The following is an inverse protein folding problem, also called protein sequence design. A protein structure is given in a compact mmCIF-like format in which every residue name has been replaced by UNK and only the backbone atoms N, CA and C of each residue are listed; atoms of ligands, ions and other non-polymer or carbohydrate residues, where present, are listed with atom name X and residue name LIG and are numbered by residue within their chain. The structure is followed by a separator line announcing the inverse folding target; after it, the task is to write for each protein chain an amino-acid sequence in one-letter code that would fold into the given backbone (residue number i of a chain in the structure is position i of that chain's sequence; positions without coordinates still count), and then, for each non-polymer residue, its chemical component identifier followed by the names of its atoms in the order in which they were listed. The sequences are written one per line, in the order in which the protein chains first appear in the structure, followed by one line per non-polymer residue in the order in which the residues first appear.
data_IF_245504651284
#
_entry.id   IF_245504651284
#
_cell.length_a   1.000
_cell.length_b   1.000
_cell.length_c   1.000
_cell.angle_alpha   90.00
_cell.angle_beta   90.00
_cell.angle_gamma   90.00
#
_symmetry.space_group_name_H-M   'P 1'
#
loop_
_entity.id
_entity.type
_entity.pdbx_description
1 polymer ?
#
# COMPACT_ATOMS: atom_id res chain seq x y z
N UNK A 1 -26.39 -29.00 -17.06
CA UNK A 1 -25.55 -28.41 -15.95
C UNK A 1 -24.31 -28.33 -16.47
N UNK A 2 -23.46 -27.29 -17.47
CA UNK A 2 -22.35 -27.19 -17.84
C UNK A 2 -21.71 -26.15 -16.91
N UNK A 3 -20.46 -27.17 -16.70
CA UNK A 3 -19.81 -25.98 -15.49
C UNK A 3 -18.94 -25.34 -16.39
N UNK A 4 -19.12 -24.13 -16.75
CA UNK A 4 -17.80 -23.45 -17.18
C UNK A 4 -16.80 -23.01 -16.29
N UNK A 5 -15.65 -24.33 -17.13
CA UNK A 5 -14.20 -24.00 -16.67
C UNK A 5 -13.61 -22.94 -17.34
N UNK A 6 -13.45 -22.15 -16.45
CA UNK A 6 -12.33 -21.13 -16.38
C UNK A 6 -11.55 -21.43 -17.15
N UNK A 7 -10.56 -20.86 -17.71
CA UNK A 7 -8.88 -21.63 -18.15
C UNK A 7 -8.13 -21.41 -16.80
N UNK A 8 -7.60 -22.34 -16.33
CA UNK A 8 -6.47 -22.46 -15.61
C UNK A 8 -4.79 -22.27 -15.91
N UNK A 9 -4.92 -20.96 -15.59
CA UNK A 9 -3.25 -20.14 -15.96
C UNK A 9 -2.90 -19.42 -15.42
N UNK A 10 -1.77 -19.84 -14.42
CA UNK A 10 -1.02 -18.58 -14.33
C UNK A 10 -0.77 -17.02 -14.81
N UNK A 11 -1.60 -16.30 -15.15
CA UNK A 11 -1.35 -15.01 -16.28
C UNK A 11 -1.82 -13.71 -14.85
N UNK A 12 -2.48 -14.04 -14.14
CA UNK A 12 -2.82 -12.39 -13.42
C UNK A 12 -1.53 -11.99 -12.17
N UNK A 13 -0.52 -13.00 -12.02
CA UNK A 13 0.45 -12.41 -11.24
C UNK A 13 1.15 -11.28 -11.80
N UNK A 14 1.29 -11.44 -12.97
CA UNK A 14 1.96 -10.35 -13.83
C UNK A 14 1.58 -9.20 -14.02
N UNK A 15 0.30 -8.78 -13.74
CA UNK A 15 -0.19 -7.57 -14.45
C UNK A 15 0.17 -6.26 -13.41
N UNK A 16 0.24 -6.84 -11.39
CA UNK A 16 0.52 -6.00 -10.33
C UNK A 16 1.79 -5.55 -10.55
N UNK A 17 3.10 -5.79 -11.32
CA UNK A 17 4.67 -5.10 -11.48
C UNK A 17 5.01 -5.00 -12.27
N UNK A 18 4.03 -4.28 -13.59
CA UNK A 18 4.16 -3.94 -14.52
C UNK A 18 4.56 -1.68 -14.58
N UNK A 19 3.34 -1.70 -13.90
CA UNK A 19 3.39 -0.36 -13.67
C UNK A 19 4.59 0.92 -12.90
N UNK A 20 5.58 -0.10 -12.45
CA UNK A 20 6.75 0.79 -12.32
C UNK A 20 8.05 0.51 -13.62
N UNK A 21 8.04 1.08 -14.32
CA UNK A 21 9.10 1.72 -15.37
C UNK A 21 9.23 0.40 -16.11
N UNK A 22 8.59 0.69 -17.24
CA UNK A 22 9.20 0.60 -18.57
C UNK A 22 7.78 1.01 -20.05
N UNK A 23 8.22 1.92 -20.96
CA UNK A 23 8.08 1.88 -22.43
C UNK A 23 6.47 1.74 -22.76
N UNK A 24 6.04 2.38 -22.80
CA UNK A 24 4.99 3.35 -24.49
C UNK A 24 5.69 2.63 -25.28
N UNK A 25 5.41 1.35 -26.18
CA UNK A 25 5.44 1.15 -27.38
C UNK A 25 4.65 -0.09 -27.62
N UNK A 26 3.17 0.35 -27.68
CA UNK A 26 2.25 -0.38 -28.23
C UNK A 26 1.85 0.70 -29.63
N UNK A 27 1.50 -0.01 -30.49
CA UNK A 27 1.22 1.10 -31.89
C UNK A 27 -0.49 1.38 -31.53
N UNK A 28 -0.66 2.60 -31.22
CA UNK A 28 -2.02 3.07 -30.77
C UNK A 28 -1.62 4.17 -32.52
N UNK A 29 -2.60 3.63 -33.24
CA UNK A 29 -2.94 4.45 -34.71
C UNK A 29 -4.26 5.14 -34.29
N UNK A 30 -4.49 6.00 -33.03
CA UNK A 30 -5.36 7.03 -32.72
C UNK A 30 -4.78 7.94 -32.18
N UNK A 31 -5.40 9.28 -32.83
CA UNK A 31 -4.53 10.53 -32.61
C UNK A 31 -4.53 11.11 -31.12
N UNK A 32 -3.22 11.28 -30.62
CA UNK A 32 -2.93 11.63 -29.48
C UNK A 32 -3.62 12.58 -28.99
N UNK A 33 -4.38 12.73 -27.98
CA UNK A 33 -4.95 14.21 -27.03
C UNK A 33 -3.50 15.07 -27.10
N UNK A 34 -4.46 16.39 -28.39
CA UNK A 34 -3.77 17.71 -28.51
C UNK A 34 -3.41 17.83 -26.91
N UNK A 35 -2.32 17.64 -26.49
CA UNK A 35 -1.71 18.44 -25.38
C UNK A 35 -2.26 20.03 -25.91
N UNK A 36 -2.82 20.87 -24.52
CA UNK A 36 -2.98 21.79 -25.24
C UNK A 36 -1.84 22.75 -25.64
N UNK A 37 -1.62 23.57 -26.94
CA UNK A 37 -0.58 24.42 -27.03
C UNK A 37 0.48 24.88 -25.52
N UNK A 38 -0.92 25.22 -24.69
CA UNK A 38 -0.25 26.24 -23.46
C UNK A 38 0.07 25.66 -22.51
N UNK A 39 0.01 24.38 -22.62
CA UNK A 39 0.80 23.35 -21.52
C UNK A 39 2.56 23.04 -21.60
N UNK A 40 2.75 24.22 -21.38
CA UNK A 40 4.03 24.23 -21.07
C UNK A 40 4.06 24.10 -19.43
N UNK A 41 4.42 22.54 -19.02
CA UNK A 41 5.20 22.39 -17.99
C UNK A 41 5.58 23.66 -17.22
N UNK A 42 5.42 24.41 -16.50
CA UNK A 42 6.51 25.08 -15.01
C UNK A 42 7.28 24.31 -14.70
N UNK A 43 8.46 24.53 -15.75
CA UNK A 43 9.58 23.86 -15.89
C UNK A 43 10.77 24.33 -15.05
N UNK A 44 10.18 25.62 -14.27
CA UNK A 44 10.85 25.76 -12.52
C UNK A 44 10.66 24.56 -11.66
N UNK A 45 10.35 23.60 -11.82
CA UNK A 45 11.20 22.80 -10.49
C UNK A 45 10.96 23.23 -9.56
N UNK A 46 9.92 23.51 -8.68
CA UNK A 46 9.90 24.19 -7.21
C UNK A 46 10.91 24.12 -6.07
N UNK A 47 11.35 25.14 -5.96
CA UNK A 47 12.68 25.76 -5.27
C UNK A 47 12.79 24.66 -3.98
N UNK A 48 11.24 24.34 -3.40
CA UNK A 48 11.36 22.51 -2.60
C UNK A 48 11.77 21.41 -2.99
N UNK A 49 12.36 21.48 -4.06
CA UNK A 49 12.69 20.04 -4.74
C UNK A 49 14.40 20.48 -4.56
N UNK A 50 14.66 21.39 -4.60
CA UNK A 50 16.45 21.81 -4.65
C UNK A 50 16.71 21.58 -3.28
N UNK A 51 16.19 21.72 -2.26
CA UNK A 51 17.19 22.18 -1.05
C UNK A 51 17.25 20.70 -0.44
N UNK A 52 18.61 19.72 -0.85
CA UNK A 52 19.08 18.86 -0.65
C UNK A 52 19.64 19.08 1.02
N UNK A 53 19.38 18.56 1.67
CA UNK A 53 20.18 18.17 3.04
C UNK A 53 21.02 17.19 3.56
N UNK A 54 21.99 17.09 3.14
CA UNK A 54 22.70 15.90 3.53
C UNK A 54 23.20 15.65 4.73
N UNK A 55 23.16 14.42 5.27
CA UNK A 55 22.68 13.46 6.07
C UNK A 55 24.18 13.85 6.87
N UNK A 56 24.65 14.19 8.03
CA UNK A 56 26.04 13.62 8.40
C UNK A 56 25.66 13.08 9.44
N UNK A 57 27.17 11.92 9.60
CA UNK A 57 26.84 10.67 10.29
C UNK A 57 27.62 11.31 11.48
N UNK A 58 28.77 12.48 11.12
CA UNK A 58 29.33 12.20 12.61
C UNK A 58 28.53 13.31 13.85
N UNK A 59 28.88 13.31 14.89
CA UNK A 59 28.26 13.62 15.99
C UNK A 59 26.83 12.60 16.39
N UNK A 60 26.82 11.63 15.96
CA UNK A 60 24.90 11.19 15.96
C UNK A 60 25.75 10.11 17.12
N UNK A 61 24.69 10.01 17.74
CA UNK A 61 24.83 9.01 19.14
C UNK A 61 24.88 7.67 18.81
N UNK A 62 24.81 6.78 17.82
CA UNK A 62 25.15 5.43 17.04
C UNK A 62 26.06 5.19 16.89
N UNK A 63 27.00 6.44 16.45
CA UNK A 63 28.23 6.22 15.70
C UNK A 63 29.35 6.49 16.71
N UNK A 64 30.27 5.09 17.01
CA UNK A 64 31.50 5.12 18.10
C UNK A 64 31.77 6.31 17.59
N UNK A 65 32.84 6.92 18.88
CA UNK A 65 33.37 8.36 19.31
C UNK A 65 35.08 8.22 18.46
N UNK A 66 35.29 7.23 18.50
CA UNK A 66 36.65 7.33 17.71
C UNK A 66 36.54 7.41 16.14
N UNK A 67 35.14 6.42 15.47
CA UNK A 67 34.83 6.81 14.69
C UNK A 67 34.18 8.18 13.86
N UNK A 68 33.96 9.32 15.08
CA UNK A 68 33.23 10.53 15.06
C UNK A 68 34.30 11.12 14.96
N UNK A 69 35.31 11.46 15.85
CA UNK A 69 36.64 11.92 15.82
C UNK A 69 37.45 11.91 13.89
N UNK A 70 37.25 10.42 13.88
CA UNK A 70 37.93 10.06 12.55
C UNK A 70 37.27 10.74 11.51
N UNK A 71 36.36 11.53 11.24
CA UNK A 71 35.30 11.75 10.12
C UNK A 71 35.01 12.88 10.34
N UNK A 72 34.67 13.87 11.75
CA UNK A 72 34.31 14.98 11.77
C UNK A 72 34.80 15.83 10.94
N UNK A 73 35.95 16.06 10.10
CA UNK A 73 36.32 17.61 9.31
C UNK A 73 36.27 16.98 7.67
N UNK A 74 35.29 15.45 7.78
CA UNK A 74 34.90 15.39 6.23
C UNK A 74 33.62 15.69 5.72
N UNK A 75 32.55 16.29 5.02
CA UNK A 75 32.09 16.15 4.48
C UNK A 75 30.83 15.53 3.80
N UNK A 76 29.74 15.41 4.14
CA UNK A 76 28.44 14.03 4.50
C UNK A 76 28.75 12.93 3.64
N UNK A 77 29.18 13.39 2.15
CA UNK A 77 29.70 12.12 1.18
C UNK A 77 30.78 11.72 1.87
N UNK A 78 32.11 12.45 2.07
CA UNK A 78 33.30 11.56 2.31
C UNK A 78 33.04 10.83 3.88
N UNK A 79 32.13 11.04 4.49
CA UNK A 79 31.57 10.51 5.91
C UNK A 79 30.80 9.41 5.50
N UNK A 80 30.07 9.19 4.64
CA UNK A 80 29.36 8.52 4.15
C UNK A 80 29.94 7.29 3.37
N UNK A 81 31.02 7.68 2.66
CA UNK A 81 32.38 6.65 1.82
C UNK A 81 33.14 5.99 2.51
N UNK A 82 33.59 6.97 3.89
CA UNK A 82 34.83 6.17 5.18
C UNK A 82 33.88 5.49 5.76
N UNK A 83 32.42 5.91 5.96
CA UNK A 83 31.56 4.34 6.77
C UNK A 83 31.34 3.20 5.97
N UNK A 84 31.57 3.35 4.92
CA UNK A 84 30.94 2.14 4.38
C UNK A 84 32.26 1.37 3.91
N UNK A 85 33.44 2.01 4.04
CA UNK A 85 34.65 1.35 4.11
C UNK A 85 35.02 0.62 5.39
N UNK A 86 34.81 1.17 6.76
CA UNK A 86 34.57 0.84 7.51
C UNK A 86 33.86 -0.79 7.55
N UNK A 87 32.53 -0.23 7.60
CA UNK A 87 31.39 -1.88 7.11
C UNK A 87 32.04 -2.83 6.67
N UNK A 88 32.54 -2.68 5.81
CA UNK A 88 33.19 -3.61 5.06
C UNK A 88 33.80 -4.18 5.28
N UNK A 89 35.12 -3.60 6.14
CA UNK A 89 36.37 -4.23 6.27
C UNK A 89 35.31 -5.23 7.96
N UNK A 90 34.69 -4.71 8.27
CA UNK A 90 33.70 -5.39 9.62
C UNK A 90 32.81 -6.27 9.10
N UNK A 91 32.58 -6.31 7.61
CA UNK A 91 31.88 -7.95 7.21
C UNK A 91 30.51 -7.54 7.27
N UNK A 92 30.39 -6.34 6.95
CA UNK A 92 28.70 -6.02 7.42
C UNK A 92 27.61 -7.04 6.90
N UNK A 93 28.13 -6.84 5.59
CA UNK A 93 27.05 -8.11 4.31
C UNK A 93 26.54 -9.42 4.64
N UNK A 94 28.36 -10.21 5.48
CA UNK A 94 27.97 -11.42 5.79
C UNK A 94 26.72 -11.22 7.47
N UNK A 95 26.82 -10.13 8.27
CA UNK A 95 26.39 -10.15 9.78
C UNK A 95 25.06 -9.98 9.28
N UNK A 96 24.35 -9.07 8.01
CA UNK A 96 23.19 -9.05 7.46
C UNK A 96 22.37 -10.32 7.18
N UNK A 97 23.09 -10.81 6.53
CA UNK A 97 22.98 -12.37 5.86
C UNK A 97 22.55 -13.23 7.00
N UNK A 98 23.49 -13.53 7.97
CA UNK A 98 23.57 -15.01 9.14
C UNK A 98 22.86 -14.87 10.11
N UNK A 99 22.47 -13.29 10.43
CA UNK A 99 21.50 -12.75 11.10
C UNK A 99 21.43 -13.40 12.96
N UNK A 100 22.85 -13.27 12.90
CA UNK A 100 23.21 -13.80 14.66
C UNK A 100 22.84 -11.90 14.97
N UNK A 101 21.94 -12.37 16.29
CA UNK A 101 22.02 -10.47 17.27
C UNK A 101 22.98 -10.88 18.50
N UNK A 102 24.05 -10.55 18.55
CA UNK A 102 25.22 -9.77 19.97
C UNK A 102 25.20 -8.67 19.52
N UNK A 103 26.29 -8.16 21.19
CA UNK A 103 26.35 -7.01 20.91
C UNK A 103 27.29 -6.14 20.11
N UNK A 104 28.19 -6.79 19.40
CA UNK A 104 29.06 -6.28 18.35
C UNK A 104 28.12 -6.19 16.79
N UNK A 105 27.58 -7.26 16.68
CA UNK A 105 26.19 -7.36 15.69
C UNK A 105 25.55 -5.99 15.43
N UNK A 106 24.84 -5.71 16.60
CA UNK A 106 23.97 -4.71 17.11
C UNK A 106 24.77 -3.33 16.92
N UNK A 107 26.06 -3.20 17.05
CA UNK A 107 26.52 -2.04 16.83
C UNK A 107 27.00 -1.44 14.99
N UNK A 108 27.13 -2.67 14.53
CA UNK A 108 27.06 -3.05 12.93
C UNK A 108 25.85 -2.62 12.27
N UNK A 109 24.78 -3.32 12.72
CA UNK A 109 23.62 -2.89 12.49
C UNK A 109 23.26 -1.06 12.94
N UNK A 110 23.19 -0.52 13.98
CA UNK A 110 23.00 0.76 13.56
C UNK A 110 24.04 1.48 12.58
N UNK A 111 25.42 1.23 12.60
CA UNK A 111 26.14 1.77 12.03
C UNK A 111 25.60 1.81 9.91
N UNK A 112 25.32 0.53 9.96
CA UNK A 112 24.48 0.38 8.13
C UNK A 112 23.34 0.76 8.20
N UNK A 113 22.58 1.30 9.20
CA UNK A 113 21.50 1.35 9.23
C UNK A 113 21.16 3.69 8.99
N UNK A 114 22.17 3.54 9.75
CA UNK A 114 22.75 5.12 9.45
C UNK A 114 23.27 5.42 8.64
N UNK A 115 24.65 4.74 8.03
CA UNK A 115 25.18 4.49 6.68
C UNK A 115 24.08 4.85 5.35
N UNK A 116 23.43 4.11 5.26
CA UNK A 116 22.57 3.32 4.21
C UNK A 116 21.32 4.94 4.01
N UNK A 117 20.57 5.40 5.56
CA UNK A 117 19.86 6.55 5.25
C UNK A 117 21.03 7.80 4.80
N UNK A 118 22.40 7.88 4.85
CA UNK A 118 23.02 8.96 4.97
C UNK A 118 23.47 8.78 3.05
N UNK A 119 23.55 7.55 2.78
CA UNK A 119 23.94 7.38 1.36
C UNK A 119 22.96 7.71 0.12
N UNK A 120 21.76 7.64 0.26
CA UNK A 120 20.25 8.38 0.16
C UNK A 120 20.59 9.97 0.00
N UNK A 121 21.10 10.42 0.41
CA UNK A 121 21.49 11.82 0.68
C UNK A 121 22.65 12.40 0.34
N UNK A 122 23.92 11.52 -0.60
CA UNK A 122 24.67 11.49 -1.48
C UNK A 122 24.80 11.66 -2.89
N UNK A 123 23.80 11.03 -3.23
CA UNK A 123 23.57 10.91 -5.00
C UNK A 123 22.73 11.98 -5.39
N UNK A 124 23.77 13.05 -6.12
CA UNK A 124 23.09 14.25 -6.96
C UNK A 124 21.86 14.17 -7.94
N UNK A 125 22.25 12.98 -8.66
CA UNK A 125 21.44 12.72 -10.00
C UNK A 125 20.36 11.57 -9.64
N UNK A 126 19.14 11.68 -9.86
CA UNK A 126 18.04 11.32 -9.40
C UNK A 126 17.94 9.93 -10.18
N UNK A 127 18.79 9.19 -10.97
CA UNK A 127 18.59 8.15 -11.23
C UNK A 127 19.87 7.38 -10.44
N UNK A 128 21.00 8.03 -10.38
CA UNK A 128 22.47 7.22 -9.46
C UNK A 128 21.48 6.76 -7.81
N UNK A 129 20.26 8.25 -7.03
CA UNK A 129 19.85 7.76 -6.35
C UNK A 129 18.78 6.91 -5.91
N UNK A 130 18.26 6.48 -7.43
CA UNK A 130 16.96 5.15 -7.28
C UNK A 130 17.86 4.09 -7.19
N UNK A 131 19.24 3.99 -8.05
CA UNK A 131 20.00 3.17 -7.58
C UNK A 131 20.60 2.62 -6.38
N UNK A 132 20.93 3.63 -5.48
CA UNK A 132 21.28 3.35 -4.23
C UNK A 132 20.06 3.10 -3.29
N UNK A 133 19.19 3.44 -4.11
CA UNK A 133 17.43 2.98 -3.06
C UNK A 133 17.19 2.01 -3.37
N UNK A 134 17.63 1.39 -4.39
CA UNK A 134 17.44 -0.28 -5.27
C UNK A 134 18.32 -1.03 -4.80
N UNK A 135 19.71 -0.76 -4.35
CA UNK A 135 20.95 -1.36 -3.70
C UNK A 135 20.17 -1.51 -2.42
N UNK A 136 20.28 -0.71 -1.57
CA UNK A 136 19.43 -0.32 0.33
C UNK A 136 18.58 -2.00 0.05
N UNK A 137 17.29 -1.47 -0.82
CA UNK A 137 16.15 -2.53 -0.98
C UNK A 137 16.00 -3.96 -1.08
N UNK A 138 17.55 -4.13 -2.23
CA UNK A 138 17.90 -5.42 -2.03
C UNK A 138 18.61 -6.11 -0.93
N UNK A 139 19.36 -5.09 0.04
CA UNK A 139 20.28 -5.46 1.27
C UNK A 139 18.96 -5.90 2.18
N UNK A 140 17.95 -5.38 2.24
CA UNK A 140 16.61 -5.26 3.15
C UNK A 140 16.12 -6.77 3.03
N UNK A 141 15.95 -6.89 1.89
CA UNK A 141 15.38 -8.42 1.24
C UNK A 141 15.96 -9.27 1.64
N UNK A 142 17.33 -9.57 1.77
CA UNK A 142 18.68 -10.65 2.12
C UNK A 142 19.23 -10.31 3.34
N UNK A 143 18.71 -9.70 4.81
CA UNK A 143 18.84 -9.75 5.85
C UNK A 143 18.58 -10.87 6.28
N UNK A 144 19.36 -11.56 7.44
CA UNK A 144 19.11 -12.81 7.60
C UNK A 144 18.80 -14.02 6.70
N UNK A 145 18.97 -13.97 5.38
CA UNK A 145 18.35 -14.73 4.79
C UNK A 145 19.20 -16.31 4.76
N UNK A 146 20.11 -16.18 5.69
CA UNK A 146 21.10 -17.56 5.75
C UNK A 146 20.90 -17.73 7.16
N UNK A 147 19.80 -17.32 7.93
CA UNK A 147 19.52 -17.63 9.41
C UNK A 147 18.73 -18.80 9.32
N UNK A 148 18.83 -20.32 9.52
CA UNK A 148 18.16 -21.04 9.57
C UNK A 148 17.03 -21.35 10.24
N UNK A 149 17.13 -20.47 11.92
CA UNK A 149 16.08 -20.50 12.30
C UNK A 149 14.80 -18.92 12.47
N UNK A 150 13.79 -19.85 12.10
CA UNK A 150 12.83 -18.50 11.53
C UNK A 150 12.78 -17.53 12.86
N UNK A 151 12.29 -17.79 13.90
CA UNK A 151 12.02 -17.27 15.10
C UNK A 151 13.52 -15.83 15.70
N UNK A 152 14.92 -16.49 14.91
CA UNK A 152 16.03 -15.99 15.27
C UNK A 152 15.81 -14.93 14.37
N UNK A 153 15.68 -15.38 12.71
CA UNK A 153 15.51 -14.88 11.74
C UNK A 153 14.44 -13.45 11.61
N UNK A 154 13.16 -13.75 12.32
CA UNK A 154 12.23 -12.39 12.79
C UNK A 154 12.92 -11.72 13.77
N UNK A 155 13.30 -11.61 14.79
CA UNK A 155 14.13 -11.01 15.92
C UNK A 155 15.42 -10.39 15.31
N UNK A 156 16.10 -10.86 14.55
CA UNK A 156 16.99 -10.20 13.66
C UNK A 156 16.29 -9.09 13.13
N UNK A 157 15.72 -9.27 12.18
CA UNK A 157 14.95 -8.07 11.31
C UNK A 157 14.29 -7.23 11.91
N UNK A 158 13.40 -7.53 13.08
CA UNK A 158 12.86 -6.82 14.23
C UNK A 158 13.71 -5.92 14.37
N UNK A 159 15.36 -6.11 14.92
CA UNK A 159 15.95 -4.54 15.56
C UNK A 159 16.76 -4.19 14.46
N UNK A 160 17.28 -4.81 12.87
CA UNK A 160 17.80 -4.18 11.97
C UNK A 160 16.72 -3.27 11.15
N UNK A 161 15.84 -3.87 10.65
CA UNK A 161 14.33 -2.73 10.56
C UNK A 161 14.28 -1.81 11.43
N UNK A 162 13.85 -1.91 13.02
CA UNK A 162 13.53 -0.76 13.66
C UNK A 162 14.77 0.19 13.64
N UNK A 163 16.20 0.13 13.71
CA UNK A 163 17.27 0.79 13.80
C UNK A 163 17.11 1.68 12.18
N UNK A 164 17.28 0.80 11.21
CA UNK A 164 16.84 1.20 9.77
C UNK A 164 15.18 1.82 9.59
N UNK A 165 14.30 2.10 10.08
CA UNK A 165 13.26 2.80 10.16
C UNK A 165 13.56 4.35 11.19
N UNK A 166 13.83 4.14 11.84
CA UNK A 166 14.30 5.16 12.88
C UNK A 166 15.81 6.31 11.66
N UNK A 167 16.01 5.62 10.70
CA UNK A 167 17.08 6.56 10.39
C UNK A 167 16.50 6.98 8.70
N UNK A 168 14.86 6.25 8.26
CA UNK A 168 15.00 6.75 7.77
C UNK A 168 13.49 7.56 7.77
N UNK A 169 13.06 7.58 8.80
CA UNK A 169 12.44 8.60 9.38
C UNK A 169 13.19 10.35 9.45
N UNK A 170 14.23 10.35 9.82
CA UNK A 170 15.48 11.23 9.21
C UNK A 170 15.63 12.22 8.19
N UNK A 171 14.79 11.33 7.00
CA UNK A 171 14.75 11.80 5.37
C UNK A 171 13.56 12.26 5.40
N UNK A 172 12.53 12.34 6.24
CA UNK A 172 10.87 12.30 5.78
C UNK A 172 10.78 14.64 5.80
N UNK A 173 12.06 14.96 6.48
CA UNK A 173 11.98 16.37 6.05
C UNK A 173 12.88 16.94 4.99
N UNK A 174 13.77 15.85 4.22
CA UNK A 174 14.47 15.94 2.67
C UNK A 174 13.83 16.63 1.66
N UNK A 175 14.62 16.36 0.32
CA UNK A 175 14.54 16.62 -0.76
C UNK A 175 13.00 15.79 -1.17
N UNK A 176 12.33 16.22 -2.06
CA UNK A 176 11.15 15.20 -2.51
C UNK A 176 11.69 13.76 -2.84
N UNK A 177 12.76 13.50 -3.57
CA UNK A 177 13.10 12.41 -4.18
C UNK A 177 13.79 11.47 -3.06
N UNK A 178 14.51 12.03 -1.93
CA UNK A 178 15.00 11.35 -0.94
C UNK A 178 13.60 11.19 0.14
N UNK A 179 12.86 11.97 -0.14
CA UNK A 179 11.79 11.99 0.96
C UNK A 179 10.94 10.01 0.37
N UNK A 180 10.76 10.30 -0.82
CA UNK A 180 9.82 9.49 -1.86
C UNK A 180 10.31 7.88 -1.79
N UNK A 181 11.85 7.90 -1.82
CA UNK A 181 12.60 6.57 -1.62
C UNK A 181 13.07 5.87 -0.28
N UNK A 182 12.77 7.18 1.02
CA UNK A 182 12.70 6.49 2.28
C UNK A 182 11.02 5.55 2.41
N UNK A 183 10.25 6.53 2.12
CA UNK A 183 8.59 6.18 2.27
C UNK A 183 8.42 4.32 1.46
N UNK A 184 8.89 4.72 0.32
CA UNK A 184 8.76 3.60 -0.33
C UNK A 184 9.19 2.25 0.44
N UNK A 185 10.80 3.09 0.59
CA UNK A 185 11.29 1.72 1.66
C UNK A 185 10.97 1.28 2.67
N UNK A 186 10.17 1.95 3.37
CA UNK A 186 10.02 1.91 4.90
C UNK A 186 8.42 0.81 4.38
N UNK A 187 7.50 1.27 3.44
CA UNK A 187 6.29 0.45 3.04
C UNK A 187 6.65 -0.88 2.52
N UNK A 188 7.72 -1.31 2.58
CA UNK A 188 8.42 -2.58 2.08
C UNK A 188 9.09 -3.09 3.37
N UNK A 189 9.20 -2.86 4.56
CA UNK A 189 9.72 -3.92 5.26
C UNK A 189 9.11 -5.11 5.87
N UNK A 190 9.61 -6.53 6.09
CA UNK A 190 9.12 -7.29 6.13
C UNK A 190 10.31 -8.48 6.99
N UNK A 191 9.24 -8.80 8.23
CA UNK A 191 9.75 -9.58 9.33
C UNK A 191 10.22 -10.97 8.27
N UNK A 192 9.25 -11.56 7.42
CA UNK A 192 9.32 -12.40 6.33
C UNK A 192 9.58 -12.07 4.71
N UNK A 193 10.50 -12.63 4.11
CA UNK A 193 9.64 -12.38 2.94
C UNK A 193 8.88 -13.48 2.10
N UNK A 194 8.00 -13.57 1.55
CA UNK A 194 7.27 -14.10 0.75
C UNK A 194 8.06 -15.47 0.06
N UNK A 195 8.20 -17.12 0.31
CA UNK A 195 8.76 -17.80 -0.01
C UNK A 195 7.63 -18.63 -1.38
N UNK A 196 8.46 -18.52 -2.71
CA UNK A 196 7.93 -19.91 -3.45
C UNK A 196 7.97 -21.93 -2.96
N UNK A 197 7.27 -22.39 -3.87
CA UNK A 197 7.61 -23.67 -3.80
C UNK A 197 6.38 -24.38 -3.09
N UNK A 198 6.93 -25.72 -3.06
CA UNK A 198 5.34 -26.35 -2.56
C UNK A 198 3.88 -26.12 -1.50
N UNK A 199 5.31 -25.27 -0.85
CA UNK A 199 4.54 -24.83 0.59
C UNK A 199 4.72 -23.24 0.56
N UNK A 200 4.21 -22.32 -0.38
CA UNK A 200 3.93 -21.21 -0.51
C UNK A 200 3.76 -20.32 0.97
N UNK A 201 4.49 -19.33 1.22
CA UNK A 201 4.95 -18.65 2.49
C UNK A 201 4.10 -17.50 2.02
N UNK A 202 3.41 -16.73 2.47
CA UNK A 202 3.11 -15.19 2.56
C UNK A 202 4.18 -14.46 3.64
N UNK A 203 4.59 -13.52 2.61
CA UNK A 203 5.45 -12.41 3.45
C UNK A 203 4.39 -12.34 4.94
N UNK A 204 5.45 -11.25 5.80
CA UNK A 204 4.89 -10.82 7.06
C UNK A 204 5.78 -9.33 7.07
N UNK A 205 4.84 -8.28 7.20
CA UNK A 205 5.50 -7.09 7.37
C UNK A 205 5.94 -6.42 8.59
N UNK A 206 6.61 -5.64 8.52
CA UNK A 206 7.36 -5.16 10.04
C UNK A 206 6.13 -4.01 10.40
N UNK A 207 5.14 -3.85 11.24
CA UNK A 207 4.60 -2.61 11.55
C UNK A 207 4.82 -1.10 12.23
N UNK A 208 6.11 -1.36 12.65
CA UNK A 208 6.61 -0.86 13.90
C UNK A 208 6.82 0.73 12.13
N UNK A 209 6.77 0.97 11.33
CA UNK A 209 7.28 1.30 9.79
C UNK A 209 5.59 1.64 10.01
N UNK A 210 4.75 1.79 10.23
CA UNK A 210 3.43 2.24 9.85
C UNK A 210 3.61 3.73 10.77
N UNK A 211 4.27 4.32 11.57
CA UNK A 211 4.47 5.03 12.52
C UNK A 211 5.20 6.52 11.64
N UNK A 212 6.37 6.45 11.35
CA UNK A 212 6.96 7.10 9.93
C UNK A 212 5.73 7.51 9.10
N UNK A 213 5.44 6.69 8.30
CA UNK A 213 4.50 6.76 7.77
C UNK A 213 3.28 7.55 7.50
N UNK A 214 2.62 7.49 8.75
CA UNK A 214 1.38 8.36 9.61
C UNK A 214 1.94 9.65 9.69
N UNK A 215 3.47 9.95 10.01
CA UNK A 215 3.56 11.66 10.01
C UNK A 215 3.69 12.16 8.56
N UNK A 216 3.93 11.02 7.72
CA UNK A 216 4.12 11.68 6.20
C UNK A 216 2.42 11.86 5.61
N UNK A 217 1.63 11.24 6.09
CA UNK A 217 0.21 11.50 5.79
C UNK A 217 -0.49 12.58 6.50
N UNK A 218 0.06 12.65 7.70
CA UNK A 218 -1.01 13.85 8.84
C UNK A 218 0.13 14.97 8.65
N UNK A 219 0.82 15.35 7.85
CA UNK A 219 1.69 16.57 7.73
C UNK A 219 0.88 17.29 6.75
N UNK A 220 0.38 18.50 6.63
CA UNK A 220 0.22 19.34 5.92
C UNK A 220 0.92 20.00 4.77
N UNK A 221 2.29 20.27 5.02
CA UNK A 221 3.14 20.70 4.06
C UNK A 221 4.08 19.13 3.36
N UNK A 222 3.39 18.24 3.17
CA UNK A 222 4.11 17.28 1.98
C UNK A 222 2.70 16.93 0.68
N UNK A 223 3.82 16.95 -0.04
CA UNK A 223 3.20 16.43 -1.04
C UNK A 223 2.40 15.43 -1.23
N UNK A 224 1.12 15.64 -1.95
CA UNK A 224 0.18 14.88 -1.93
C UNK A 224 0.52 12.96 -2.76
N UNK A 225 1.69 13.39 -3.85
CA UNK A 225 2.24 11.92 -3.83
C UNK A 225 3.28 11.54 -2.98
N UNK A 226 3.49 11.75 -2.31
CA UNK A 226 4.46 11.39 -1.16
C UNK A 226 3.22 10.89 -0.13
N UNK A 227 1.95 11.51 0.05
CA UNK A 227 1.00 10.96 1.05
C UNK A 227 0.30 9.42 0.37
N UNK A 228 0.67 9.84 -0.62
CA UNK A 228 -0.20 8.48 -1.76
C UNK A 228 0.91 7.36 -1.76
N UNK A 229 2.29 7.62 -1.57
CA UNK A 229 3.06 6.71 -1.47
C UNK A 229 3.14 5.91 -0.24
N UNK A 230 3.01 6.73 1.01
CA UNK A 230 2.82 6.28 2.32
C UNK A 230 1.67 5.78 2.45
N UNK A 231 0.39 6.08 1.84
CA UNK A 231 -0.94 5.38 2.02
C UNK A 231 -0.62 4.15 1.47
N UNK A 232 0.01 4.07 0.42
CA UNK A 232 0.50 2.74 -0.59
C UNK A 232 1.10 1.65 0.35
N UNK A 233 2.50 2.30 1.42
CA UNK A 233 2.86 1.76 2.53
C UNK A 233 2.30 1.26 3.22
N UNK A 234 0.97 2.03 3.89
CA UNK A 234 0.54 1.24 4.83
C UNK A 234 -0.23 0.39 4.72
N UNK A 235 -1.22 0.41 3.60
CA UNK A 235 -2.03 -0.74 3.11
C UNK A 235 -1.64 -2.07 3.01
N UNK A 236 0.11 -1.54 2.63
CA UNK A 236 0.58 -2.93 2.85
C UNK A 236 0.59 -3.81 3.91
N UNK A 237 1.58 -2.72 4.56
CA UNK A 237 1.92 -3.28 5.86
C UNK A 237 0.85 -3.53 6.75
N UNK A 238 -0.49 -2.73 6.95
CA UNK A 238 -2.00 -3.08 7.11
C UNK A 238 -2.19 -5.04 6.83
N UNK A 239 -2.22 -5.33 5.62
CA UNK A 239 -2.63 -6.26 5.05
C UNK A 239 -2.04 -7.95 4.99
N UNK A 240 -0.76 -7.43 5.67
CA UNK A 240 0.73 -8.15 5.26
C UNK A 240 1.02 -8.19 7.25
N UNK A 241 0.07 -7.82 8.09
CA UNK A 241 0.75 -7.85 9.47
C UNK A 241 0.99 -9.15 10.43
N UNK A 242 0.54 -10.26 9.67
CA UNK A 242 0.57 -11.79 10.07
C UNK A 242 0.14 -11.91 11.67
N UNK A 243 0.61 -12.72 11.92
CA UNK A 243 0.10 -13.79 13.25
C UNK A 243 -0.12 -12.69 14.81
N UNK A 244 0.84 -11.74 14.27
CA UNK A 244 0.43 -10.29 15.47
C UNK A 244 -0.23 -9.65 15.16
N UNK A 245 -0.39 -9.31 14.43
CA UNK A 245 -1.41 -8.46 14.01
C UNK A 245 -0.62 -6.84 14.32
N UNK A 246 -1.63 -5.62 14.05
CA UNK A 246 -1.20 -4.30 14.62
C UNK A 246 -1.38 -4.12 15.58
N UNK A 247 -0.48 -3.87 16.57
CA UNK A 247 -1.31 -3.36 18.47
C UNK A 247 -2.63 -2.42 18.12
N UNK A 248 -3.29 -2.76 18.77
CA UNK A 248 -4.90 -1.77 18.90
C UNK A 248 -4.45 -0.49 19.03
N UNK A 249 -3.69 0.00 19.84
CA UNK A 249 -3.70 1.16 19.89
C UNK A 249 -3.38 2.17 18.69
N UNK A 250 -2.55 1.41 18.06
CA UNK A 250 -1.75 2.07 16.11
C UNK A 250 -2.97 1.96 15.35
N UNK A 251 -3.80 0.44 15.64
CA UNK A 251 -4.75 0.62 14.64
C UNK A 251 -5.89 2.06 14.64
N UNK A 252 -5.96 2.26 15.77
CA UNK A 252 -7.22 3.71 16.46
C UNK A 252 -6.41 4.66 15.51
N UNK A 253 -5.00 4.92 15.99
CA UNK A 253 -4.10 6.18 15.01
C UNK A 253 -4.30 5.85 13.79
N UNK A 254 -4.30 4.91 12.89
CA UNK A 254 -4.07 4.44 11.53
C UNK A 254 -5.85 4.66 10.85
N UNK A 255 -6.98 4.73 12.01
CA UNK A 255 -8.03 5.23 11.38
C UNK A 255 -8.49 6.57 11.65
N UNK A 256 -7.61 7.37 12.74
CA UNK A 256 -7.93 8.59 12.71
C UNK A 256 -7.22 9.34 12.07
N UNK A 257 -6.03 9.01 11.32
CA UNK A 257 -5.35 9.82 10.29
C UNK A 257 -6.15 9.21 9.13
N UNK A 258 -6.84 8.63 9.09
CA UNK A 258 -7.15 8.11 7.59
C UNK A 258 -8.62 8.60 7.59
N UNK A 259 -9.25 9.03 8.47
CA UNK A 259 -10.63 9.46 8.74
C UNK A 259 -10.35 11.00 8.52
N UNK A 260 -9.08 11.68 8.75
CA UNK A 260 -9.14 13.34 8.42
C UNK A 260 -8.54 13.43 7.59
N UNK A 261 -7.94 12.53 6.84
CA UNK A 261 -7.27 12.32 5.19
C UNK A 261 -8.37 11.76 4.32
N UNK A 262 -9.41 11.48 4.74
CA UNK A 262 -10.54 11.07 3.52
C UNK A 262 -11.73 12.64 3.65
N UNK A 263 -11.64 12.90 4.79
CA UNK A 263 -12.28 14.11 5.19
C UNK A 263 -11.98 15.63 3.82
N UNK A 264 -10.75 15.70 3.09
CA UNK A 264 -9.77 16.51 2.90
C UNK A 264 -10.76 16.30 1.38
N UNK A 265 -10.87 18.01 1.45
CA UNK A 265 -11.71 17.74 -0.54
C UNK A 265 -10.64 18.10 -1.15
N UNK A 266 -11.00 17.75 -2.17
CA UNK A 266 -9.83 17.83 -3.64
C UNK A 266 -8.64 16.96 -3.82
N UNK A 267 -8.59 16.20 -2.80
CA UNK A 267 -7.74 15.29 -2.94
C UNK A 267 -7.97 14.38 -4.27
N UNK A 268 -6.63 13.61 -5.00
CA UNK A 268 -6.47 12.96 -5.61
C UNK A 268 -7.55 11.47 -5.68
N UNK A 269 -8.23 10.75 -6.33
CA UNK A 269 -8.66 9.59 -5.82
C UNK A 269 -7.82 8.59 -5.83
N UNK A 270 -7.19 8.93 -6.39
CA UNK A 270 -5.68 7.32 -5.90
C UNK A 270 -5.53 7.46 -4.76
N UNK A 271 -5.23 8.84 -4.07
CA UNK A 271 -4.93 8.35 -2.54
C UNK A 271 -6.00 8.17 -1.82
N UNK A 272 -7.50 8.88 -2.08
CA UNK A 272 -8.55 7.81 -1.74
C UNK A 272 -8.77 6.95 -1.64
N UNK A 273 -8.57 6.64 -2.55
CA UNK A 273 -8.71 4.40 -2.88
C UNK A 273 -7.81 4.14 -1.86
N UNK A 274 -6.69 4.21 -1.97
CA UNK A 274 -5.54 4.06 -1.06
C UNK A 274 -5.78 3.98 1.16
N UNK A 275 -6.65 5.40 1.21
CA UNK A 275 -7.21 5.42 2.38
C UNK A 275 -8.50 4.54 2.62
N UNK A 276 -9.40 4.11 2.04
CA UNK A 276 -10.25 3.18 1.86
C UNK A 276 -9.57 1.52 1.61
N UNK A 277 -8.93 1.66 1.29
CA UNK A 277 -8.02 0.50 1.27
C UNK A 277 -7.82 -0.63 2.60
N UNK A 278 -6.68 0.79 3.32
CA UNK A 278 -6.38 0.85 4.76
C UNK A 278 -7.10 0.37 5.69
N UNK A 279 -8.49 0.77 5.87
CA UNK A 279 -9.62 0.24 6.57
C UNK A 279 -9.90 -0.88 6.16
N UNK A 280 -10.29 -1.26 5.30
CA UNK A 280 -10.27 -3.13 5.46
C UNK A 280 -9.19 -4.15 6.22
N UNK A 281 -8.41 -4.01 6.47
CA UNK A 281 -7.23 -4.52 7.46
C UNK A 281 -7.15 -3.89 8.89
N UNK A 282 -8.00 -3.39 9.97
CA UNK A 282 -7.98 -2.60 10.84
C UNK A 282 -8.31 -3.40 11.91
N UNK A 283 -8.87 -4.22 11.49
CA UNK A 283 -9.91 -5.31 12.55
C UNK A 283 -10.26 -4.23 13.67
N UNK A 284 -11.01 -3.11 13.52
CA UNK A 284 -11.60 -2.63 14.33
C UNK A 284 -12.77 -2.66 14.19
N UNK A 285 -13.72 -3.35 14.66
CA UNK A 285 -15.26 -3.07 14.49
C UNK A 285 -16.30 -1.78 15.53
N UNK A 286 -15.11 -1.50 16.60
CA UNK A 286 -15.53 -0.47 17.30
C UNK A 286 -14.29 0.45 17.49
N UNK A 287 -14.31 1.72 17.87
CA UNK A 287 -13.01 2.60 18.24
C UNK A 287 -13.14 3.16 19.46
N UNK A 288 -12.17 4.11 19.87
CA UNK A 288 -12.31 4.29 21.39
C UNK A 288 -13.72 4.79 22.37
N UNK A 289 -14.67 5.49 21.34
CA UNK A 289 -15.16 5.83 21.76
C UNK A 289 -17.10 4.91 21.35
N UNK A 290 -16.36 3.65 21.37
CA UNK A 290 -17.83 2.61 20.79
C UNK A 290 -18.41 2.82 19.81
N UNK A 291 -17.82 3.87 18.65
CA UNK A 291 -18.16 4.20 17.61
C UNK A 291 -17.87 3.36 16.53
N UNK A 292 -18.60 2.48 15.73
CA UNK A 292 -18.33 1.67 14.16
C UNK A 292 -17.45 2.63 13.19
N UNK A 293 -16.52 3.21 13.56
CA UNK A 293 -15.83 4.57 12.68
C UNK A 293 -15.53 3.84 11.61
N UNK A 294 -14.46 2.65 11.50
CA UNK A 294 -14.14 2.10 10.32
C UNK A 294 -15.44 1.88 8.97
N UNK A 295 -16.53 1.01 9.50
CA UNK A 295 -17.18 0.93 8.92
C UNK A 295 -18.39 2.05 8.44
N UNK A 296 -18.38 2.74 8.94
CA UNK A 296 -19.35 4.53 9.02
C UNK A 296 -18.29 4.97 7.91
N UNK A 297 -16.98 5.11 7.96
CA UNK A 297 -16.43 5.70 6.90
C UNK A 297 -16.16 4.63 5.12
N UNK A 298 -16.28 3.76 5.64
CA UNK A 298 -16.45 2.36 4.71
C UNK A 298 -17.43 2.85 3.72
N UNK A 299 -18.76 3.05 4.85
CA UNK A 299 -20.32 2.64 3.93
C UNK A 299 -20.43 4.11 3.18
N UNK A 300 -19.76 5.52 4.28
CA UNK A 300 -19.84 6.87 3.44
C UNK A 300 -18.88 7.12 2.37
N UNK A 301 -17.39 6.55 2.17
CA UNK A 301 -17.10 6.45 0.96
C UNK A 301 -17.95 5.98 -0.08
N UNK A 302 -18.48 4.25 0.20
CA UNK A 302 -19.25 3.89 -0.60
C UNK A 302 -20.72 4.64 -1.56
N UNK A 303 -21.29 5.10 -0.38
CA UNK A 303 -22.43 6.00 -1.39
C UNK A 303 -22.31 7.45 -1.49
N UNK A 304 -21.26 7.89 -1.27
CA UNK A 304 -20.71 9.41 -1.82
C UNK A 304 -21.22 9.21 -2.99
N UNK A 305 -21.75 10.07 -3.93
CA UNK A 305 -21.95 10.14 -5.29
C UNK A 305 -20.73 10.88 -6.06
N UNK A 306 -20.61 11.99 -5.22
CA UNK A 306 -19.33 12.92 -5.94
C UNK A 306 -17.95 12.13 -5.73
N UNK A 307 -17.74 10.92 -5.04
CA UNK A 307 -16.55 10.48 -4.81
C UNK A 307 -16.02 9.93 -6.49
N UNK A 308 -15.30 9.04 -6.76
CA UNK A 308 -15.20 8.68 -8.01
C UNK A 308 -15.33 7.53 -7.72
N UNK A 309 -15.80 7.10 -9.20
CA UNK A 309 -16.26 5.41 -9.11
C UNK A 309 -15.23 4.54 -8.68
N UNK A 310 -14.16 4.68 -9.10
CA UNK A 310 -12.90 3.56 -8.44
C UNK A 310 -12.70 3.83 -6.63
N UNK A 311 -13.30 4.81 -6.04
CA UNK A 311 -12.77 5.33 -4.60
C UNK A 311 -14.25 4.31 -4.12
N UNK A 312 -15.71 4.38 -4.31
CA UNK A 312 -16.72 3.84 -4.30
C UNK A 312 -16.93 2.41 -4.24
N UNK A 313 -16.16 1.82 -5.62
CA UNK A 313 -16.03 0.45 -5.71
C UNK A 313 -14.75 -0.11 -4.90
N UNK A 314 -13.84 0.58 -4.01
CA UNK A 314 -12.97 0.17 -4.00
C UNK A 314 -13.59 0.04 -1.77
N UNK A 315 -14.44 0.86 -1.94
CA UNK A 315 -14.81 1.06 -0.59
C UNK A 315 -16.03 -0.11 -0.35
N UNK A 316 -16.97 -0.66 -1.56
CA UNK A 316 -17.57 -1.66 -1.60
C UNK A 316 -16.79 -2.72 -1.25
N UNK A 317 -15.88 -2.92 -2.19
CA UNK A 317 -14.57 -4.12 -2.02
C UNK A 317 -13.88 -4.04 -0.30
N UNK A 318 -13.70 -2.96 0.32
CA UNK A 318 -13.42 -2.62 1.74
C UNK A 318 -14.22 -3.17 2.45
N UNK A 319 -15.37 -3.02 2.62
CA UNK A 319 -16.19 -2.89 3.34
C UNK A 319 -17.06 -4.46 3.72
N UNK A 320 -16.68 -5.32 2.73
CA UNK A 320 -17.17 -6.71 3.19
C UNK A 320 -15.82 -7.05 3.21
N UNK A 321 -14.70 -7.11 4.13
CA UNK A 321 -13.78 -7.18 4.07
C UNK A 321 -13.18 -6.66 6.00
N UNK A 322 -14.14 -6.42 6.72
CA UNK A 322 -14.53 -5.54 7.96
C UNK A 322 -15.65 -6.38 8.65
N UNK A 323 -15.70 -6.66 10.08
CA UNK A 323 -16.86 -7.20 10.75
C UNK A 323 -17.73 -6.20 10.32
N UNK A 324 -18.84 -6.87 10.44
CA UNK A 324 -20.22 -6.14 10.90
C UNK A 324 -20.96 -5.21 12.13
N UNK A 325 -20.60 -4.01 12.43
CA UNK A 325 -20.70 -3.27 13.61
C UNK A 325 -22.27 -3.90 14.16
N UNK A 326 -22.75 -3.97 15.73
CA UNK A 326 -23.77 -4.63 16.12
C UNK A 326 -25.51 -4.17 15.56
N UNK A 327 -25.12 -2.76 15.44
CA UNK A 327 -26.17 -1.31 15.07
C UNK A 327 -26.57 -2.04 13.35
N UNK A 328 -25.41 -2.61 13.12
CA UNK A 328 -25.52 -2.95 11.21
C UNK A 328 -26.21 -4.12 11.13
N UNK A 329 -27.24 -4.36 9.75
CA UNK A 329 -27.99 -5.12 10.26
C UNK A 329 -27.31 -5.80 8.51
N UNK A 330 -27.40 -7.01 7.81
CA UNK A 330 -27.15 -7.80 6.63
C UNK A 330 -28.12 -7.03 5.24
N UNK A 331 -29.40 -7.11 5.88
CA UNK A 331 -30.56 -6.56 4.91
C UNK A 331 -30.13 -5.10 3.55
N UNK A 332 -29.60 -4.47 5.29
CA UNK A 332 -29.61 -2.99 5.31
C UNK A 332 -27.84 -2.70 3.97
N UNK A 333 -26.57 -3.78 4.31
CA UNK A 333 -25.80 -3.70 3.86
C UNK A 333 -25.52 -4.01 2.61
N UNK A 334 -26.11 -5.35 1.90
CA UNK A 334 -27.08 -5.71 1.00
C UNK A 334 -28.02 -4.87 -0.11
N UNK A 335 -28.64 -3.98 0.66
CA UNK A 335 -29.12 -2.93 -0.30
C UNK A 335 -28.05 -1.80 -0.99
N UNK A 336 -27.39 -1.43 0.39
CA UNK A 336 -26.38 -0.42 0.21
C UNK A 336 -25.74 -0.83 -1.07
N UNK A 337 -24.56 -1.87 -1.00
CA UNK A 337 -24.39 -2.48 -1.78
C UNK A 337 -25.42 -2.54 -3.86
N UNK A 338 -26.08 -3.02 -3.16
CA UNK A 338 -26.95 -3.12 -4.37
C UNK A 338 -26.96 -1.46 -5.20
N UNK A 339 -27.35 -0.35 -4.66
CA UNK A 339 -27.38 0.81 -4.77
C UNK A 339 -26.58 1.35 -5.57
N UNK A 340 -25.26 0.96 -5.01
CA UNK A 340 -23.86 1.45 -4.79
C UNK A 340 -23.57 1.02 -6.77
N UNK A 341 -24.23 -0.80 -6.79
CA UNK A 341 -23.65 -1.31 -7.84
C UNK A 341 -24.71 -0.55 -9.33
N UNK A 342 -26.00 -0.17 -9.13
CA UNK A 342 -26.72 0.25 -9.95
C UNK A 342 -26.28 1.71 -10.30
N UNK A 343 -25.81 2.27 -9.41
CA UNK A 343 -25.21 3.63 -9.70
C UNK A 343 -24.08 3.26 -10.36
N UNK A 344 -22.95 2.65 -10.15
CA UNK A 344 -22.05 2.53 -11.02
C UNK A 344 -22.01 1.87 -12.32
N UNK A 345 -23.16 1.13 -12.64
CA UNK A 345 -23.59 0.63 -13.85
C UNK A 345 -24.15 1.68 -14.69
N UNK A 346 -25.03 2.88 -14.11
CA UNK A 346 -25.49 3.70 -14.44
C UNK A 346 -24.41 5.13 -14.79
N UNK A 347 -23.59 5.32 -14.15
CA UNK A 347 -22.07 6.17 -14.38
C UNK A 347 -21.60 5.24 -15.39
N UNK A 348 -21.26 3.88 -15.58
CA UNK A 348 -20.49 3.46 -16.52
C UNK A 348 -20.95 3.86 -18.03
N UNK A 349 -22.32 3.56 -18.48
CA UNK A 349 -23.20 3.92 -19.38
C UNK A 349 -22.83 5.77 -19.94
N UNK A 350 -22.41 6.75 -19.11
CA UNK A 350 -22.48 7.75 -19.42
C UNK A 350 -21.23 8.00 -20.52
N UNK A 351 -19.71 7.47 -19.64
CA UNK A 351 -18.63 7.29 -20.05
C UNK A 351 -18.16 5.82 -20.10
N UNK A 352 -18.35 4.98 -21.58
CA UNK A 352 -18.06 3.47 -21.12
C UNK A 352 -16.86 3.53 -21.58
N UNK A 353 -15.90 4.46 -21.96
CA UNK A 353 -14.51 4.18 -22.38
C UNK A 353 -13.56 5.02 -21.99
N UNK A 354 -13.97 5.27 -20.24
CA UNK A 354 -12.79 5.59 -19.22
C UNK A 354 -11.88 4.19 -19.15
N UNK A 355 -10.80 4.53 -19.28
CA UNK A 355 -9.95 3.36 -18.35
C UNK A 355 -9.88 2.47 -17.59
N UNK A 356 -10.70 2.88 -15.92
CA UNK A 356 -10.61 2.43 -15.10
C UNK A 356 -12.05 1.79 -14.62
N UNK A 357 -12.71 1.23 -16.00
CA UNK A 357 -14.03 0.90 -15.57
C UNK A 357 -13.49 -0.63 -15.15
N UNK A 358 -12.81 -1.39 -16.10
CA UNK A 358 -12.62 -2.82 -15.54
C UNK A 358 -12.18 -2.93 -14.34
N UNK A 359 -11.28 -2.00 -13.66
CA UNK A 359 -10.69 -2.18 -12.53
C UNK A 359 -11.95 -2.12 -11.42
N UNK A 360 -12.99 -1.01 -11.25
CA UNK A 360 -14.08 -0.73 -10.85
C UNK A 360 -15.10 -1.72 -11.19
N UNK A 361 -14.95 -2.71 -11.75
CA UNK A 361 -16.49 -4.21 -12.02
C UNK A 361 -15.59 -5.13 -11.22
N UNK A 362 -14.16 -5.00 -11.57
CA UNK A 362 -13.24 -6.15 -10.67
C UNK A 362 -13.69 -5.81 -8.80
N UNK A 363 -13.43 -4.78 -8.58
CA UNK A 363 -13.47 -4.89 -6.86
C UNK A 363 -14.77 -4.69 -6.62
N UNK A 364 -16.05 -4.52 -7.97
CA UNK A 364 -17.13 -5.01 -6.88
C UNK A 364 -17.67 -6.40 -7.25
N UNK A 365 -17.40 -6.54 -7.90
CA UNK A 365 -17.25 -8.14 -8.18
C UNK A 365 -16.55 -8.93 -6.97
N UNK A 366 -15.08 -8.31 -6.33
CA UNK A 366 -14.50 -9.44 -5.27
C UNK A 366 -15.00 -8.20 -4.13
N UNK A 367 -15.82 -7.92 -4.09
CA UNK A 367 -16.48 -7.05 -2.91
C UNK A 367 -17.67 -8.77 -2.60
N UNK A 368 -17.88 -9.72 -2.86
CA UNK A 368 -18.58 -10.55 -2.91
C UNK A 368 -17.68 -12.03 -2.93
N UNK A 369 -16.35 -12.12 -3.06
CA UNK A 369 -15.82 -13.44 -3.18
C UNK A 369 -14.43 -12.61 -2.76
N UNK A 370 -13.55 -13.65 -2.02
CA UNK A 370 -12.17 -13.45 -2.18
C UNK A 370 -11.74 -14.12 -3.32
N UNK A 371 -10.36 -12.70 -3.93
CA UNK A 371 -9.76 -12.97 -4.96
C UNK A 371 -9.04 -14.13 -5.57
N UNK A 372 -8.56 -15.11 -3.91
CA UNK A 372 -7.76 -16.28 -4.64
C UNK A 372 -7.80 -16.93 -2.75
N UNK A 373 -7.60 -18.31 -2.62
CA UNK A 373 -7.31 -18.84 -1.51
C UNK A 373 -6.45 -18.27 0.02
N UNK A 374 -5.29 -17.67 -0.57
CA UNK A 374 -4.55 -17.14 -0.13
C UNK A 374 -4.93 -15.49 0.68
N UNK A 375 -6.21 -15.16 0.17
CA UNK A 375 -6.91 -13.88 0.39
C UNK A 375 -7.49 -14.21 1.80
N UNK A 376 -8.42 -15.28 1.70
CA UNK A 376 -8.88 -15.92 1.97
C UNK A 376 -8.86 -17.00 3.85
N UNK A 377 -7.72 -16.66 3.44
CA UNK A 377 -6.72 -17.40 4.76
C UNK A 377 -6.59 -16.00 5.51
N UNK A 378 -6.44 -14.73 4.72
CA UNK A 378 -5.61 -13.56 5.47
C UNK A 378 -6.95 -12.67 5.89
N UNK A 379 -7.94 -13.17 5.75
CA UNK A 379 -9.33 -11.92 5.73
C UNK A 379 -9.49 -12.49 7.72
N UNK A 380 -9.87 -11.52 8.10
CA UNK A 380 -10.31 -11.42 9.76
C UNK A 380 -11.36 -12.47 9.90
N UNK A 381 -11.58 -13.10 10.64
CA UNK A 381 -12.14 -14.34 10.90
C UNK A 381 -13.49 -13.57 11.01
N UNK A 382 -14.38 -12.36 12.22
CA UNK A 382 -15.14 -11.59 11.79
C UNK A 382 -15.43 -10.78 10.77
N UNK A 383 -14.26 -11.09 9.80
CA UNK A 383 -14.91 -10.40 8.20
C UNK A 383 -16.27 -11.04 7.45
N UNK A 384 -16.94 -9.88 7.31
CA UNK A 384 -18.41 -10.07 6.80
C UNK A 384 -17.89 -10.91 5.25
N UNK A 385 -17.17 -11.12 4.72
CA UNK A 385 -16.96 -11.68 3.32
C UNK A 385 -16.75 -13.61 3.83
N UNK A 386 -16.19 -13.75 4.74
CA UNK A 386 -15.97 -15.56 5.53
C UNK A 386 -17.62 -15.78 6.00
N UNK A 387 -18.74 -14.96 6.56
CA UNK A 387 -19.82 -15.29 6.68
C UNK A 387 -21.01 -16.20 5.75
N UNK A 388 -21.64 -17.05 5.92
CA UNK A 388 -21.61 -17.71 5.35
C UNK A 388 -23.08 -16.98 4.92
N UNK A 389 -23.46 -15.91 5.10
CA UNK A 389 -25.16 -15.64 5.35
C UNK A 389 -24.66 -14.65 3.89
N UNK A 390 -23.11 -14.45 3.07
CA UNK A 390 -23.17 -13.33 2.00
C UNK A 390 -22.82 -14.19 0.75
N UNK A 391 -23.26 -15.33 1.26
CA UNK A 391 -23.64 -16.60 -0.16
C UNK A 391 -25.03 -16.74 -0.09
N UNK A 392 -26.35 -16.16 0.90
CA UNK A 392 -27.11 -16.48 0.76
C UNK A 392 -28.23 -15.15 0.69
N UNK A 393 -29.30 -15.11 0.30
CA UNK A 393 -30.30 -14.21 -0.15
C UNK A 393 -29.88 -13.21 1.15
N UNK A 394 -30.09 -11.62 1.77
CA UNK A 394 -29.96 -11.34 -0.58
C UNK A 394 -28.97 -11.04 -1.03
N UNK A 395 -27.55 -11.23 -0.97
CA UNK A 395 -26.39 -10.61 -1.37
C UNK A 395 -26.17 -11.76 -2.61
N UNK A 396 -27.01 -12.76 -2.42
CA UNK A 396 -26.85 -13.92 -3.55
C UNK A 396 -27.25 -12.92 -4.33
N UNK A 397 -28.42 -12.25 -4.25
CA UNK A 397 -29.44 -11.89 -5.57
C UNK A 397 -28.60 -10.62 -5.89
N UNK A 398 -28.01 -10.01 -5.15
CA UNK A 398 -27.18 -8.19 -5.41
C UNK A 398 -25.95 -8.77 -6.33
N UNK A 399 -25.12 -9.96 -6.01
CA UNK A 399 -24.09 -10.47 -6.95
C UNK A 399 -24.63 -11.29 -8.00
N UNK A 400 -25.88 -12.16 -8.22
CA UNK A 400 -26.45 -12.27 -9.09
C UNK A 400 -26.93 -11.17 -10.50
N UNK A 401 -27.27 -10.27 -9.90
CA UNK A 401 -27.48 -9.04 -10.48
C UNK A 401 -25.97 -8.39 -11.70
N UNK A 402 -25.52 -8.54 -10.52
CA UNK A 402 -23.99 -7.53 -10.91
C UNK A 402 -23.45 -8.43 -11.56
N UNK A 403 -23.18 -10.04 -11.86
CA UNK A 403 -22.62 -10.58 -12.64
C UNK A 403 -22.96 -10.46 -14.53
N UNK A 404 -23.62 -10.13 -14.84
CA UNK A 404 -23.83 -9.61 -16.05
C UNK A 404 -23.04 -8.72 -16.78
N UNK A 405 -23.49 -7.77 -15.50
CA UNK A 405 -22.47 -6.14 -16.14
C UNK A 405 -21.19 -6.89 -16.05
N UNK A 406 -20.40 -7.15 -14.77
CA UNK A 406 -19.03 -7.51 -15.00
C UNK A 406 -18.53 -8.38 -16.03
N UNK A 407 -19.17 -9.22 -16.36
CA UNK A 407 -18.85 -9.80 -17.76
C UNK A 407 -19.07 -9.07 -18.92
N UNK A 408 -19.95 -8.26 -18.98
CA UNK A 408 -20.05 -7.11 -20.25
C UNK A 408 -18.74 -5.92 -20.38
N UNK A 409 -18.36 -6.03 -19.15
CA UNK A 409 -17.11 -4.63 -19.00
C UNK A 409 -15.82 -5.49 -19.12
N UNK A 410 -15.95 -6.39 -18.42
CA UNK A 410 -14.26 -7.31 -18.65
C UNK A 410 -14.39 -7.77 -20.79
N UNK A 411 -15.61 -8.02 -20.77
CA UNK A 411 -15.04 -8.61 -22.06
C UNK A 411 -15.64 -7.75 -23.50
N UNK A 412 -16.66 -6.68 -23.46
CA UNK A 412 -17.13 -5.89 -24.15
C UNK A 412 -16.78 -4.39 -24.26
N UNK A 413 -15.96 -3.85 -22.99
CA UNK A 413 -15.75 -2.85 -22.63
C UNK A 413 -14.98 -1.82 -24.21
N UNK A 414 -15.60 -0.89 -24.58
CA UNK A 414 -15.78 -0.50 -24.17
C UNK A 414 -17.60 0.52 -24.62
N UNK A 415 -18.49 -0.89 -24.94
CA UNK A 415 -19.62 -0.74 -25.06
C UNK A 415 -20.62 -0.47 -23.95
N UNK A 416 -21.51 0.52 -24.47
CA UNK A 416 -22.71 0.31 -23.35
C UNK A 416 -23.35 -0.59 -22.84
N UNK A 417 -23.49 -1.09 -21.39
CA UNK A 417 -24.46 -1.76 -20.90
C UNK A 417 -26.17 -1.71 -21.16
N UNK A 418 -26.33 -2.73 -21.41
CA UNK A 418 -28.20 -3.21 -21.85
C UNK A 418 -29.03 -2.62 -20.76
N UNK A 419 -29.78 -2.14 -20.96
CA UNK A 419 -30.73 -0.83 -19.99
C UNK A 419 -31.90 -2.07 -18.83
N UNK A 420 -31.57 -3.82 -19.52
CA UNK A 420 -32.35 -4.10 -18.66
C UNK A 420 -31.37 -4.79 -17.27
N UNK A 421 -29.89 -5.07 -17.56
CA UNK A 421 -28.88 -5.18 -16.30
C UNK A 421 -29.15 -3.98 -15.85
N UNK A 422 -29.01 -2.69 -16.08
CA UNK A 422 -29.38 -1.65 -14.98
C UNK A 422 -30.56 -1.81 -13.76
N UNK A 423 -31.54 -2.08 -14.66
CA UNK A 423 -32.97 -1.63 -14.46
C UNK A 423 -33.15 -2.86 -13.19
N UNK A 424 -32.25 -4.31 -13.39
CA UNK A 424 -32.35 -5.13 -12.14
C UNK A 424 -32.31 -4.45 -11.23
N UNK A 425 -31.32 -3.28 -11.04
CA UNK A 425 -31.05 -2.65 -9.49
C UNK A 425 -32.12 -2.56 -8.63
N UNK A 426 -32.83 -1.25 -10.18
CA UNK A 426 -33.93 -1.09 -9.08
C UNK A 426 -35.41 -1.54 -8.48
N UNK A 427 -35.17 -3.28 -8.75
CA UNK A 427 -36.33 -3.67 -8.05
C UNK A 427 -35.49 -4.38 -6.41
N UNK A 428 -36.87 -4.42 -5.30
CA UNK A 428 -36.39 -4.42 -4.41
C UNK A 428 -35.69 -6.30 -4.21
N UNK A 429 -34.84 -6.07 -2.77
CA UNK A 429 -34.16 -7.34 -2.36
C UNK A 429 -35.57 -7.99 -1.79
N UNK A 430 -36.21 -8.67 -2.37
CA UNK A 430 -37.17 -9.35 -1.51
C UNK A 430 -36.38 -10.71 -1.38
N UNK A 431 -36.36 -10.55 0.14
CA UNK A 431 -36.24 -12.42 0.55
C UNK A 431 -36.25 -13.49 -0.10
#
# INVERSE_FOLDING_TARGET
MSILRLPNTGMMSALLAVCLCATATLSYGQSKPAVPEDFRPVRKVPEELKIRKPLAIAGKKDVPADLTAAIKLFTPEQQAEFVYKQLRTNKYPIVLRNGDLNRENEDILKLWARWRAASLTTKTDPFSLQDEADDMRREVKNVAVLQGNAAKSMKFRDYAYGVLADRLEELLDNNYMVRLQAIITLGRLNRSEAKGGLNPEVEVSFPPAITPLLKVMSDTGQPESLKVAAAVGVARLVEYAGKGGIPTEQKFRIAEVVAAELSREGTYYWYQMRLVQILAWLDLPLDRNRQPTVYNLLAGAMADKAKHPLVRAQAAHSLTRTSLPPKATMEKLAQHLNDCCGDLCAVYNQDPVAVYWKIVFERLYLSFRPFNSGEDERLLQEALLRNPAMRQPPFSKVYDRLRPAVIHVLNNSPLPLPLDVINEFAEPLKG
#
